data_IF_660707569471
#
_entry.id   IF_660707569471
#
_cell.length_a   1.000
_cell.length_b   1.000
_cell.length_c   1.000
_cell.angle_alpha   90.00
_cell.angle_beta   90.00
_cell.angle_gamma   90.00
#
_symmetry.space_group_name_H-M   'P 1'
#
loop_
_entity.id
_entity.type
_entity.pdbx_description
1 polymer ?
#
# COMPACT_ATOMS: atom_id res chain seq x y z
N UNK A 1 -25.91 -47.04 -31.58
CA UNK A 1 -24.35 -46.89 -30.58
C UNK A 1 -23.04 -47.78 -31.11
N UNK A 2 -22.99 -48.96 -31.36
CA UNK A 2 -21.61 -49.68 -31.52
C UNK A 2 -20.89 -48.91 -33.40
N UNK A 3 -22.25 -48.85 -34.18
CA UNK A 3 -21.82 -48.38 -35.61
C UNK A 3 -20.63 -46.54 -35.23
N UNK A 4 -21.50 -45.90 -34.60
CA UNK A 4 -21.06 -44.36 -33.88
C UNK A 4 -19.44 -44.36 -33.24
N UNK A 5 -19.46 -45.37 -32.57
CA UNK A 5 -18.18 -45.52 -31.91
C UNK A 5 -17.15 -45.70 -32.62
N UNK A 6 -17.20 -46.29 -33.53
CA UNK A 6 -16.06 -46.92 -34.70
C UNK A 6 -15.71 -45.67 -35.70
N UNK A 7 -17.42 -45.14 -36.07
CA UNK A 7 -16.93 -44.11 -36.78
C UNK A 7 -16.32 -42.98 -36.35
N UNK A 8 -16.54 -42.40 -34.97
CA UNK A 8 -15.42 -41.58 -34.13
C UNK A 8 -13.97 -41.65 -33.89
N UNK A 9 -13.96 -43.26 -34.00
CA UNK A 9 -12.64 -43.48 -33.81
C UNK A 9 -11.57 -43.17 -35.32
N UNK A 10 -12.06 -43.80 -35.95
CA UNK A 10 -11.62 -43.71 -37.69
C UNK A 10 -11.39 -42.49 -37.91
N UNK A 11 -12.01 -41.52 -37.32
CA UNK A 11 -12.20 -39.96 -37.72
C UNK A 11 -11.23 -39.31 -36.86
N UNK A 12 -10.61 -39.61 -35.92
CA UNK A 12 -9.68 -39.17 -35.11
C UNK A 12 -8.56 -39.97 -35.51
N UNK A 13 -8.17 -40.77 -35.87
CA UNK A 13 -7.47 -41.29 -36.62
C UNK A 13 -6.93 -40.90 -38.00
N UNK A 14 -7.35 -40.39 -38.27
CA UNK A 14 -7.71 -39.15 -39.60
C UNK A 14 -5.99 -37.90 -39.71
N UNK A 15 -5.47 -38.46 -40.27
CA UNK A 15 -4.36 -37.50 -40.57
C UNK A 15 -4.84 -36.04 -41.14
N UNK A 16 -5.93 -35.92 -41.65
CA UNK A 16 -6.44 -35.07 -42.70
C UNK A 16 -7.59 -34.13 -41.76
N UNK A 17 -7.75 -34.76 -40.46
CA UNK A 17 -8.66 -33.67 -39.71
C UNK A 17 -7.94 -32.67 -39.42
N UNK A 18 -8.55 -31.62 -39.67
CA UNK A 18 -8.47 -30.46 -38.94
C UNK A 18 -9.37 -30.02 -37.88
N UNK A 19 -8.48 -29.34 -36.94
CA UNK A 19 -8.83 -29.31 -35.39
C UNK A 19 -10.14 -28.08 -35.66
N UNK A 20 -9.75 -26.79 -36.33
CA UNK A 20 -10.48 -25.99 -36.91
C UNK A 20 -11.79 -26.09 -37.47
N UNK A 21 -12.28 -27.68 -37.91
CA UNK A 21 -13.08 -27.60 -38.76
C UNK A 21 -14.61 -27.83 -37.91
N UNK A 22 -15.76 -27.61 -38.67
CA UNK A 22 -16.92 -27.94 -38.48
C UNK A 22 -17.13 -29.13 -37.65
N UNK A 23 -16.55 -29.80 -38.85
CA UNK A 23 -16.53 -31.20 -38.71
C UNK A 23 -15.76 -31.78 -37.17
N UNK A 24 -14.86 -31.18 -36.78
CA UNK A 24 -14.53 -32.19 -35.51
C UNK A 24 -15.58 -31.25 -34.45
N UNK A 25 -16.06 -29.78 -34.39
CA UNK A 25 -16.95 -29.94 -33.24
C UNK A 25 -18.18 -30.55 -33.25
N UNK A 26 -18.60 -30.88 -34.31
CA UNK A 26 -19.78 -31.89 -34.73
C UNK A 26 -18.90 -33.03 -34.25
N UNK A 27 -17.96 -33.60 -34.59
CA UNK A 27 -17.26 -34.88 -33.55
C UNK A 27 -17.68 -34.69 -31.93
N UNK A 28 -16.88 -33.72 -31.18
CA UNK A 28 -17.19 -33.31 -29.79
C UNK A 28 -18.38 -33.46 -29.14
N UNK A 29 -19.46 -32.61 -29.99
CA UNK A 29 -20.63 -32.68 -29.34
C UNK A 29 -21.21 -33.87 -29.53
N UNK A 30 -20.64 -34.87 -30.24
CA UNK A 30 -21.02 -36.30 -30.61
C UNK A 30 -21.14 -37.23 -29.32
N UNK A 31 -19.45 -37.33 -28.91
CA UNK A 31 -18.91 -37.37 -28.17
C UNK A 31 -19.20 -37.59 -26.79
N UNK A 32 -19.68 -35.73 -26.29
CA UNK A 32 -20.40 -35.28 -24.75
C UNK A 32 -21.53 -35.69 -24.84
N UNK A 33 -22.61 -36.10 -26.14
CA UNK A 33 -23.46 -36.64 -25.63
C UNK A 33 -23.75 -38.33 -25.34
N UNK A 34 -22.71 -39.02 -26.67
CA UNK A 34 -22.30 -40.52 -26.00
C UNK A 34 -22.06 -40.49 -24.49
N UNK A 35 -20.82 -40.10 -24.29
CA UNK A 35 -20.60 -40.27 -22.45
C UNK A 35 -21.57 -39.90 -21.65
N UNK A 36 -22.16 -38.38 -21.72
CA UNK A 36 -23.45 -37.92 -20.80
C UNK A 36 -24.47 -39.29 -20.84
N UNK A 37 -24.66 -39.79 -21.94
CA UNK A 37 -25.80 -40.93 -22.44
C UNK A 37 -25.27 -42.13 -21.53
N UNK A 38 -24.33 -42.34 -21.99
CA UNK A 38 -23.93 -43.75 -20.92
C UNK A 38 -23.70 -43.43 -19.46
N UNK A 39 -23.27 -42.42 -19.14
CA UNK A 39 -23.17 -42.09 -17.27
C UNK A 39 -24.70 -42.26 -16.66
N UNK A 40 -25.49 -41.51 -17.79
CA UNK A 40 -27.04 -41.75 -17.09
C UNK A 40 -27.50 -43.39 -17.37
N UNK A 41 -27.03 -44.16 -17.76
CA UNK A 41 -27.85 -45.22 -17.95
C UNK A 41 -26.88 -46.47 -17.98
N UNK A 42 -26.31 -46.37 -16.27
CA UNK A 42 -25.44 -47.56 -15.98
C UNK A 42 -25.74 -49.10 -15.94
N UNK A 43 -27.02 -49.10 -15.75
CA UNK A 43 -27.26 -50.27 -16.02
C UNK A 43 -27.80 -51.19 -17.62
N UNK A 44 -27.27 -50.31 -18.35
CA UNK A 44 -27.26 -51.34 -19.73
C UNK A 44 -25.79 -51.96 -19.65
N UNK A 45 -26.03 -53.76 -20.70
CA UNK A 45 -25.16 -54.80 -20.81
C UNK A 45 -23.63 -53.81 -21.41
N UNK A 46 -22.87 -53.95 -21.58
CA UNK A 46 -21.73 -53.42 -21.34
C UNK A 46 -21.40 -51.75 -21.33
N UNK A 47 -22.48 -51.64 -21.04
CA UNK A 47 -22.13 -49.60 -20.61
C UNK A 47 -20.80 -48.98 -20.15
N UNK A 48 -20.02 -49.60 -19.14
CA UNK A 48 -18.91 -49.41 -18.57
C UNK A 48 -17.44 -50.23 -19.54
N UNK A 49 -17.78 -50.47 -20.24
CA UNK A 49 -16.83 -51.13 -21.64
C UNK A 49 -17.01 -49.68 -22.74
N UNK A 50 -18.04 -49.44 -23.06
CA UNK A 50 -18.15 -48.25 -24.12
C UNK A 50 -17.98 -47.11 -23.08
N UNK A 51 -18.14 -46.69 -22.28
CA UNK A 51 -18.28 -45.32 -21.39
C UNK A 51 -16.42 -45.38 -21.82
N UNK A 52 -15.62 -46.14 -20.95
CA UNK A 52 -14.35 -46.17 -21.36
C UNK A 52 -13.60 -46.06 -22.51
N UNK A 53 -14.50 -46.42 -23.40
CA UNK A 53 -14.12 -46.23 -24.95
C UNK A 53 -14.36 -44.91 -25.68
N UNK A 54 -15.18 -44.82 -25.25
CA UNK A 54 -15.77 -43.47 -25.56
C UNK A 54 -14.63 -41.87 -24.80
N UNK A 55 -14.48 -42.28 -23.27
CA UNK A 55 -13.54 -41.65 -22.84
C UNK A 55 -11.60 -41.30 -23.29
N UNK A 56 -11.73 -42.64 -23.76
CA UNK A 56 -10.47 -42.77 -24.60
C UNK A 56 -10.17 -42.09 -25.52
N UNK A 57 -11.40 -41.95 -26.43
CA UNK A 57 -11.69 -41.07 -27.81
C UNK A 57 -11.62 -39.68 -27.43
N UNK A 58 -12.22 -39.47 -25.91
CA UNK A 58 -12.09 -37.77 -25.75
C UNK A 58 -10.97 -37.42 -25.57
N UNK A 59 -10.34 -38.39 -24.57
CA UNK A 59 -8.77 -38.15 -23.96
C UNK A 59 -7.97 -37.68 -25.39
N UNK A 60 -8.37 -38.52 -26.57
CA UNK A 60 -7.54 -38.79 -27.93
C UNK A 60 -7.93 -37.47 -28.62
N UNK A 61 -8.57 -36.68 -28.48
CA UNK A 61 -9.23 -35.33 -29.29
C UNK A 61 -8.58 -34.59 -28.26
N UNK A 62 -8.96 -34.24 -26.89
CA UNK A 62 -8.15 -33.34 -26.26
C UNK A 62 -6.61 -33.40 -26.18
N UNK A 63 -5.98 -34.76 -26.17
CA UNK A 63 -4.58 -34.44 -26.98
C UNK A 63 -4.46 -33.54 -28.33
N UNK A 64 -5.22 -34.32 -29.27
CA UNK A 64 -5.00 -33.56 -30.58
C UNK A 64 -5.75 -31.76 -30.13
N UNK A 65 -6.37 -31.47 -29.75
CA UNK A 65 -6.61 -29.70 -29.62
C UNK A 65 -5.23 -29.24 -28.68
N UNK A 66 -4.82 -29.94 -27.52
CA UNK A 66 -3.39 -29.49 -27.10
C UNK A 66 -2.00 -29.35 -27.92
N UNK A 67 -1.89 -30.52 -28.71
CA UNK A 67 -1.03 -30.22 -29.93
C UNK A 67 -0.94 -28.97 -30.62
N UNK A 68 -2.14 -28.68 -31.27
CA UNK A 68 -2.07 -27.97 -32.15
C UNK A 68 -2.41 -26.66 -31.21
N UNK A 69 -2.54 -26.31 -30.49
CA UNK A 69 -2.72 -25.29 -29.37
C UNK A 69 -1.40 -25.03 -29.25
N UNK A 70 -0.35 -25.82 -28.82
CA UNK A 70 1.04 -25.56 -28.73
C UNK A 70 1.85 -25.43 -29.78
N UNK A 71 1.54 -26.41 -30.67
CA UNK A 71 2.45 -26.10 -32.18
C UNK A 71 1.96 -24.22 -32.31
N UNK A 72 1.14 -23.65 -32.44
CA UNK A 72 0.77 -22.58 -32.84
C UNK A 72 1.37 -21.26 -32.06
N UNK A 73 1.26 -21.74 -30.17
CA UNK A 73 1.83 -20.87 -29.86
C UNK A 73 3.33 -20.95 -29.60
N UNK A 74 4.31 -22.04 -29.85
CA UNK A 74 5.64 -22.00 -29.93
C UNK A 74 6.03 -21.46 -31.33
N UNK A 75 4.80 -21.85 -32.25
CA UNK A 75 5.40 -21.20 -33.84
C UNK A 75 5.32 -19.40 -33.46
N UNK A 76 3.95 -19.12 -32.78
CA UNK A 76 4.09 -17.64 -32.59
C UNK A 76 5.58 -16.91 -31.72
N UNK A 77 5.75 -17.75 -30.54
CA UNK A 77 7.20 -17.45 -29.97
C UNK A 77 8.15 -17.70 -31.09
N UNK A 78 8.57 -18.21 -31.74
CA UNK A 78 9.60 -18.03 -32.62
C UNK A 78 9.81 -17.09 -33.37
N UNK A 79 8.88 -16.72 -34.03
CA UNK A 79 8.70 -15.93 -35.14
C UNK A 79 8.86 -14.50 -34.19
N UNK A 80 8.53 -14.61 -33.10
CA UNK A 80 8.63 -13.31 -31.93
C UNK A 80 10.22 -13.01 -31.39
N UNK A 81 10.65 -14.58 -31.42
CA UNK A 81 12.27 -14.27 -30.78
C UNK A 81 13.13 -14.26 -31.61
N UNK A 82 12.71 -14.59 -32.95
CA UNK A 82 13.95 -14.28 -34.29
C UNK A 82 13.97 -12.91 -34.71
N UNK A 83 13.47 -12.00 -34.52
CA UNK A 83 13.04 -11.20 -35.26
C UNK A 83 12.82 -9.73 -33.88
N UNK A 84 13.70 -9.50 -33.06
CA UNK A 84 13.54 -8.71 -32.09
C UNK A 84 13.44 -7.26 -32.61
N UNK A 85 12.20 -6.95 -32.67
CA UNK A 85 12.03 -5.34 -32.78
C UNK A 85 11.06 -4.79 -31.87
N UNK A 86 10.30 -3.63 -32.23
CA UNK A 86 9.91 -2.89 -31.61
C UNK A 86 8.57 -3.65 -30.73
N UNK A 87 8.55 -3.01 -29.17
CA UNK A 87 7.57 -3.82 -28.23
C UNK A 87 6.15 -3.94 -28.76
N UNK A 88 5.62 -2.85 -29.61
CA UNK A 88 4.56 -3.32 -30.41
C UNK A 88 4.49 -3.89 -31.52
N UNK A 89 5.45 -4.89 -32.30
CA UNK A 89 5.32 -5.83 -33.06
C UNK A 89 5.90 -6.73 -32.49
N UNK A 90 6.02 -7.40 -31.16
CA UNK A 90 5.75 -8.52 -30.35
C UNK A 90 4.34 -9.18 -29.97
N UNK A 91 3.64 -7.91 -29.73
CA UNK A 91 2.03 -7.81 -29.20
C UNK A 91 1.27 -8.26 -30.57
N UNK A 92 1.76 -7.42 -31.69
CA UNK A 92 0.96 -7.54 -33.08
C UNK A 92 1.27 -9.45 -33.49
N UNK A 93 2.24 -9.59 -33.74
CA UNK A 93 2.75 -11.31 -33.86
C UNK A 93 1.61 -12.31 -33.19
N UNK A 94 2.14 -12.16 -31.55
CA UNK A 94 1.09 -12.86 -30.93
C UNK A 94 -0.16 -13.06 -31.38
N UNK A 95 -1.10 -11.32 -31.21
CA UNK A 95 -2.44 -11.42 -31.90
C UNK A 95 -3.10 -12.14 -32.83
N UNK A 96 -1.91 -12.00 -34.09
CA UNK A 96 -2.13 -12.72 -35.34
C UNK A 96 -2.58 -14.20 -35.35
N UNK A 97 -2.17 -14.80 -34.28
CA UNK A 97 -2.35 -15.81 -34.15
C UNK A 97 -3.48 -16.37 -32.47
N UNK A 98 -4.22 -15.11 -31.92
CA UNK A 98 -5.04 -15.35 -31.32
C UNK A 98 -6.77 -15.53 -32.43
N UNK A 99 -6.35 -15.17 -33.10
CA UNK A 99 -7.30 -15.33 -34.57
C UNK A 99 -8.10 -16.86 -35.06
N UNK A 100 -6.59 -17.61 -34.95
CA UNK A 100 -6.95 -19.06 -35.16
C UNK A 100 -7.31 -20.24 -33.94
N UNK A 101 -6.60 -19.14 -32.60
CA UNK A 101 -6.61 -20.14 -31.46
C UNK A 101 -8.08 -19.74 -31.00
N UNK A 102 -8.97 -18.53 -30.79
CA UNK A 102 -10.07 -18.09 -30.18
C UNK A 102 -10.82 -18.81 -30.51
N UNK A 103 -11.49 -19.09 -31.55
CA UNK A 103 -12.38 -20.08 -31.79
C UNK A 103 -12.39 -21.31 -30.86
N UNK A 104 -11.31 -22.27 -30.97
CA UNK A 104 -11.17 -23.12 -30.44
C UNK A 104 -10.85 -23.00 -28.56
N UNK A 105 -10.13 -22.04 -28.22
CA UNK A 105 -10.23 -21.78 -26.63
C UNK A 105 -11.23 -21.56 -26.21
N UNK A 106 -12.28 -20.75 -26.51
CA UNK A 106 -13.75 -20.69 -26.79
C UNK A 106 -14.51 -21.88 -26.88
N UNK A 107 -14.19 -22.82 -27.61
CA UNK A 107 -14.91 -24.30 -27.65
C UNK A 107 -14.53 -25.20 -26.38
N UNK A 108 -13.38 -24.94 -25.90
CA UNK A 108 -12.74 -25.82 -24.87
C UNK A 108 -13.53 -25.15 -23.36
N UNK A 109 -13.27 -23.36 -23.50
CA UNK A 109 -13.99 -23.06 -22.33
C UNK A 109 -15.57 -23.58 -21.96
N UNK A 110 -16.62 -23.21 -23.29
CA UNK A 110 -17.54 -23.05 -23.08
C UNK A 110 -17.86 -25.31 -22.46
N UNK A 111 -17.06 -25.86 -22.60
CA UNK A 111 -16.94 -27.45 -22.44
C UNK A 111 -15.95 -27.66 -21.35
N UNK A 112 -15.17 -26.63 -20.04
CA UNK A 112 -15.16 -27.24 -19.46
C UNK A 112 -15.71 -27.92 -17.99
N UNK A 113 -17.07 -26.93 -18.04
CA UNK A 113 -17.90 -27.76 -17.15
C UNK A 113 -18.42 -29.16 -17.14
N UNK A 114 -18.43 -29.68 -18.56
CA UNK A 114 -19.04 -30.78 -19.01
C UNK A 114 -18.02 -32.32 -18.51
N UNK A 115 -17.02 -32.28 -18.21
CA UNK A 115 -15.76 -33.30 -18.61
C UNK A 115 -14.42 -32.61 -17.76
N UNK A 116 -14.05 -33.18 -16.66
CA UNK A 116 -12.64 -32.69 -16.10
C UNK A 116 -11.67 -32.95 -17.41
N UNK A 117 -11.56 -33.91 -18.24
CA UNK A 117 -10.81 -33.53 -19.25
C UNK A 117 -10.81 -32.48 -19.96
N UNK A 118 -11.45 -31.89 -20.12
CA UNK A 118 -11.79 -30.36 -20.73
C UNK A 118 -11.12 -29.23 -19.63
N UNK A 119 -11.46 -29.40 -18.48
CA UNK A 119 -11.32 -28.40 -17.09
C UNK A 119 -9.54 -28.06 -17.58
N UNK A 120 -8.88 -29.87 -17.44
CA UNK A 120 -7.24 -29.91 -17.46
C UNK A 120 -6.78 -29.34 -18.74
N UNK A 121 -7.58 -29.19 -19.78
CA UNK A 121 -7.15 -29.14 -20.94
C UNK A 121 -6.61 -27.46 -21.05
N UNK A 122 -8.16 -26.66 -20.77
CA UNK A 122 -7.97 -25.37 -20.25
C UNK A 122 -6.74 -24.66 -19.39
N UNK A 123 -6.60 -25.58 -18.63
CA UNK A 123 -5.57 -25.41 -18.09
C UNK A 123 -4.09 -25.09 -18.28
N UNK A 124 -4.23 -26.29 -18.64
CA UNK A 124 -2.45 -26.58 -19.75
C UNK A 124 -2.30 -25.70 -20.92
N UNK A 125 -3.51 -25.32 -21.23
CA UNK A 125 -3.53 -24.52 -22.74
C UNK A 125 -2.83 -22.87 -22.05
N UNK A 126 -3.82 -22.61 -20.63
CA UNK A 126 -3.39 -21.43 -20.24
C UNK A 126 -1.64 -21.78 -19.43
N UNK A 127 -1.63 -22.73 -18.92
CA UNK A 127 0.05 -22.49 -18.16
C UNK A 127 1.01 -22.52 -19.68
N UNK A 128 0.40 -22.78 -20.73
CA UNK A 128 1.43 -22.92 -21.93
C UNK A 128 1.59 -21.77 -22.43
N UNK A 129 0.62 -21.21 -22.59
CA UNK A 129 0.50 -19.48 -23.25
C UNK A 129 1.27 -18.77 -22.04
N UNK A 130 1.13 -18.43 -20.80
CA UNK A 130 1.48 -18.26 -20.03
C UNK A 130 3.01 -18.20 -19.76
N UNK A 131 3.89 -19.23 -20.00
CA UNK A 131 4.93 -19.90 -20.05
C UNK A 131 5.93 -19.44 -21.15
N UNK A 132 5.28 -19.06 -22.46
CA UNK A 132 5.38 -19.18 -24.07
C UNK A 132 5.86 -16.65 -23.77
N UNK A 133 4.79 -16.48 -22.74
CA UNK A 133 4.77 -14.83 -22.75
C UNK A 133 5.95 -14.54 -21.73
N UNK A 134 5.90 -15.23 -20.34
CA UNK A 134 6.70 -14.91 -19.38
C UNK A 134 7.99 -15.31 -20.41
N UNK A 135 8.57 -16.27 -21.13
CA UNK A 135 9.74 -16.19 -21.57
C UNK A 135 10.45 -15.32 -22.68
N UNK A 136 8.95 -14.42 -23.31
CA UNK A 136 9.42 -13.50 -23.88
C UNK A 136 9.48 -11.87 -23.24
N UNK A 137 8.53 -11.59 -22.08
CA UNK A 137 8.94 -10.49 -21.44
C UNK A 137 9.54 -9.98 -20.17
N UNK A 138 9.76 -11.38 -19.72
CA UNK A 138 10.30 -10.95 -18.25
C UNK A 138 11.64 -10.21 -18.24
N UNK A 139 12.39 -10.65 -18.82
CA UNK A 139 13.84 -10.71 -19.41
C UNK A 139 13.83 -8.85 -20.14
N UNK A 140 12.84 -8.58 -20.48
CA UNK A 140 12.76 -6.96 -21.22
C UNK A 140 12.30 -6.11 -19.79
N UNK A 141 11.31 -6.52 -19.33
CA UNK A 141 10.60 -5.80 -17.85
C UNK A 141 11.84 -5.84 -17.35
N UNK A 142 12.40 -6.75 -17.04
CA UNK A 142 13.33 -6.38 -15.86
C UNK A 142 14.58 -5.53 -16.08
N UNK A 143 15.30 -5.95 -17.29
CA UNK A 143 15.85 -4.64 -17.76
C UNK A 143 15.44 -3.38 -17.86
N UNK A 144 14.37 -2.94 -18.27
CA UNK A 144 13.75 -1.72 -18.69
C UNK A 144 13.46 -1.51 -17.43
N UNK A 145 13.37 -2.09 -15.70
CA UNK A 145 12.98 -1.37 -14.46
C UNK A 145 14.36 -0.87 -14.00
N UNK A 146 15.16 -2.19 -14.05
CA UNK A 146 17.09 -1.51 -14.17
C UNK A 146 17.48 -0.84 -14.61
N UNK A 147 17.04 -0.34 -16.06
CA UNK A 147 17.66 0.70 -16.46
C UNK A 147 16.93 2.15 -16.32
N UNK A 148 15.63 2.24 -15.60
CA UNK A 148 14.91 3.34 -14.97
C UNK A 148 15.87 3.92 -13.96
N UNK A 149 16.11 2.54 -13.03
CA UNK A 149 16.77 3.11 -11.75
C UNK A 149 18.15 3.88 -11.84
N UNK A 150 18.96 2.76 -13.09
CA UNK A 150 20.39 3.40 -13.15
C UNK A 150 20.05 5.08 -14.04
N UNK A 151 19.27 4.99 -14.93
CA UNK A 151 19.37 6.42 -15.47
C UNK A 151 18.80 7.93 -14.15
N UNK A 152 17.57 7.20 -13.35
CA UNK A 152 17.40 7.99 -12.28
C UNK A 152 17.90 8.25 -10.82
N UNK A 153 18.87 7.74 -11.07
CA UNK A 153 20.05 7.89 -9.98
C UNK A 153 20.24 9.77 -9.09
N UNK A 154 18.94 9.40 -8.19
CA UNK A 154 18.80 10.77 -7.33
C UNK A 154 17.15 11.04 -7.21
N UNK A 155 16.83 10.62 -7.49
CA UNK A 155 15.01 10.86 -7.78
C UNK A 155 14.21 9.43 -7.50
N UNK A 156 14.20 9.40 -6.60
CA UNK A 156 13.34 8.30 -5.86
C UNK A 156 11.83 7.97 -6.36
N UNK A 157 11.49 9.51 -5.87
CA UNK A 157 9.90 9.51 -6.70
C UNK A 157 9.63 9.16 -7.79
N UNK A 158 10.26 10.16 -8.63
CA UNK A 158 10.24 10.13 -10.10
C UNK A 158 10.50 8.45 -10.40
N UNK A 159 11.56 7.51 -10.16
CA UNK A 159 11.28 6.76 -10.44
C UNK A 159 10.60 5.82 -9.85
N UNK A 160 9.95 5.75 -9.07
CA UNK A 160 8.69 4.79 -8.28
C UNK A 160 7.74 5.29 -9.00
N UNK A 161 7.14 6.62 -9.64
CA UNK A 161 6.20 6.76 -10.44
C UNK A 161 6.67 6.35 -11.90
N UNK A 162 7.43 6.32 -12.55
CA UNK A 162 7.85 5.61 -13.78
C UNK A 162 8.10 4.14 -13.81
N UNK A 163 8.62 3.83 -12.68
CA UNK A 163 8.34 2.15 -12.92
C UNK A 163 7.13 2.03 -12.62
N UNK A 164 6.44 2.41 -11.79
CA UNK A 164 4.96 1.89 -11.48
C UNK A 164 4.53 2.17 -12.84
N UNK A 165 4.41 3.16 -13.26
CA UNK A 165 3.54 3.72 -14.65
C UNK A 165 3.69 2.69 -15.79
N UNK A 166 5.07 2.71 -15.57
CA UNK A 166 6.04 1.11 -17.03
C UNK A 166 4.76 -0.13 -16.29
N UNK A 167 4.88 -0.50 -15.19
CA UNK A 167 4.13 -1.83 -15.18
C UNK A 167 3.06 -1.62 -14.97
N UNK A 168 2.21 -0.80 -14.74
CA UNK A 168 0.90 -0.61 -14.87
C UNK A 168 0.20 -1.15 -16.24
N UNK A 169 0.97 -0.39 -17.65
CA UNK A 169 0.66 -0.43 -18.90
C UNK A 169 1.17 -1.84 -18.87
N UNK A 170 2.66 -2.08 -19.04
CA UNK A 170 2.68 -3.59 -19.49
C UNK A 170 1.35 -4.68 -18.83
N UNK A 171 0.90 -4.43 -17.97
CA UNK A 171 -0.14 -5.34 -16.81
C UNK A 171 -1.51 -5.10 -17.45
N UNK A 172 -1.58 -4.00 -18.17
CA UNK A 172 -3.29 -3.15 -19.02
C UNK A 172 -2.81 -4.10 -20.68
N UNK A 173 -1.54 -3.99 -20.90
CA UNK A 173 -1.27 -4.82 -22.39
C UNK A 173 -1.38 -6.18 -22.31
N UNK A 174 -0.63 -7.10 -21.44
CA UNK A 174 -0.79 -8.55 -21.06
C UNK A 174 -2.48 -8.97 -20.71
N UNK A 175 -3.29 -8.37 -19.92
CA UNK A 175 -4.38 -8.12 -19.81
C UNK A 175 -5.49 -8.59 -21.10
N UNK A 176 -5.44 -7.13 -21.47
CA UNK A 176 -5.70 -7.10 -23.47
C UNK A 176 -5.43 -8.31 -24.46
N UNK A 177 -4.17 -8.27 -24.20
CA UNK A 177 -3.73 -10.13 -25.07
C UNK A 177 -4.23 -10.33 -24.64
N UNK A 178 -4.33 -11.31 -23.14
CA UNK A 178 -5.09 -12.26 -22.51
C UNK A 178 -6.44 -12.42 -23.11
N UNK A 179 -7.21 -11.61 -22.87
CA UNK A 179 -8.54 -11.21 -23.76
C UNK A 179 -8.80 -11.94 -24.83
N UNK A 180 -7.79 -11.68 -25.92
CA UNK A 180 -7.99 -12.24 -27.03
C UNK A 180 -8.09 -13.47 -27.46
N UNK A 181 -7.31 -14.30 -26.09
CA UNK A 181 -7.04 -15.74 -26.64
C UNK A 181 -8.22 -16.53 -25.41
N UNK A 182 -8.11 -15.98 -24.61
CA UNK A 182 -9.25 -16.42 -22.93
C UNK A 182 -10.42 -15.48 -22.65
N UNK A 183 -11.40 -15.97 -22.36
CA UNK A 183 -12.94 -14.93 -22.33
C UNK A 183 -12.84 -15.16 -20.54
N UNK A 184 -12.44 -16.02 -19.88
CA UNK A 184 -12.54 -15.89 -18.53
C UNK A 184 -11.25 -15.48 -17.75
N UNK A 185 -11.22 -14.48 -16.29
CA UNK A 185 -10.20 -14.84 -15.65
C UNK A 185 -9.63 -16.31 -14.91
N UNK A 186 -8.26 -16.10 -15.21
CA UNK A 186 -7.55 -17.19 -13.83
C UNK A 186 -6.48 -16.65 -13.56
N UNK A 187 -6.81 -17.45 -12.34
CA UNK A 187 -5.74 -17.33 -11.69
C UNK A 187 -4.25 -17.93 -11.33
N UNK A 188 -3.89 -18.55 -12.71
CA UNK A 188 -2.84 -18.74 -13.34
C UNK A 188 -2.08 -17.13 -14.03
N UNK A 189 -3.14 -16.32 -14.35
CA UNK A 189 -2.69 -14.92 -15.13
C UNK A 189 -2.72 -14.27 -13.63
N UNK A 190 -3.19 -13.62 -12.89
CA UNK A 190 -2.97 -13.22 -11.44
C UNK A 190 -1.11 -13.09 -11.12
N UNK A 191 -0.91 -14.88 -11.06
CA UNK A 191 0.10 -15.19 -10.57
C UNK A 191 0.94 -14.89 -11.20
N UNK A 192 1.31 -14.83 -13.10
CA UNK A 192 2.31 -14.54 -13.84
C UNK A 192 2.68 -12.88 -13.90
N UNK A 193 1.63 -12.15 -13.76
CA UNK A 193 1.62 -10.71 -13.16
C UNK A 193 2.20 -9.83 -12.26
N UNK A 194 1.72 -11.22 -11.31
CA UNK A 194 2.69 -10.62 -9.95
C UNK A 194 4.31 -11.58 -9.72
N UNK A 195 4.27 -12.57 -10.62
CA UNK A 195 6.12 -12.93 -11.17
C UNK A 195 6.51 -11.08 -11.73
N UNK A 196 6.10 -11.05 -13.07
CA UNK A 196 6.01 -9.52 -13.44
C UNK A 196 6.70 -8.51 -12.94
N UNK A 197 5.87 -7.94 -11.79
CA UNK A 197 5.35 -7.41 -10.59
C UNK A 197 6.31 -7.43 -9.77
N UNK A 198 7.25 -8.69 -9.53
CA UNK A 198 8.39 -8.82 -7.95
C UNK A 198 9.11 -7.80 -8.90
N UNK A 199 9.84 -7.86 -10.14
CA UNK A 199 10.97 -7.13 -10.11
C UNK A 199 10.83 -5.61 -10.01
N UNK A 200 9.60 -5.19 -9.76
CA UNK A 200 10.17 -3.33 -9.05
C UNK A 200 10.48 -3.22 -7.94
N UNK A 201 9.55 -5.05 -7.23
CA UNK A 201 10.27 -4.73 -5.32
C UNK A 201 11.35 -5.20 -5.01
N UNK A 202 12.22 -6.17 -6.07
CA UNK A 202 13.75 -6.22 -6.18
C UNK A 202 14.92 -5.29 -6.50
N UNK A 203 14.09 -4.50 -7.42
CA UNK A 203 14.93 -3.13 -7.74
C UNK A 203 14.47 -1.66 -6.64
N UNK A 204 12.93 -1.70 -5.79
CA UNK A 204 13.19 -0.37 -5.42
C UNK A 204 13.04 -0.65 -4.09
N UNK A 205 12.91 -1.74 -3.24
CA UNK A 205 13.72 -1.94 -1.74
C UNK A 205 14.97 -1.97 -1.31
N UNK A 206 15.81 -2.29 -2.14
CA UNK A 206 17.37 -2.03 -1.75
C UNK A 206 17.90 -0.19 -1.49
N UNK A 207 16.93 0.37 -2.64
CA UNK A 207 16.61 2.03 -2.24
C UNK A 207 15.96 2.14 -0.81
N UNK A 208 14.90 2.04 -0.75
CA UNK A 208 13.85 2.52 0.26
C UNK A 208 14.64 1.64 1.53
N UNK A 209 15.70 0.80 2.03
CA UNK A 209 16.14 0.21 2.95
C UNK A 209 17.48 1.14 3.18
N UNK A 210 18.17 1.77 2.05
CA UNK A 210 19.49 2.97 2.26
C UNK A 210 18.89 4.34 1.82
N UNK A 211 17.33 4.89 2.18
CA UNK A 211 17.40 6.20 2.40
C UNK A 211 17.23 6.27 3.76
N UNK A 212 17.41 7.91 3.46
CA UNK A 212 17.86 8.44 5.05
C UNK A 212 16.69 9.74 5.57
N UNK A 213 16.40 10.23 4.42
CA UNK A 213 15.38 11.58 4.05
C UNK A 213 14.30 11.13 4.84
N UNK A 214 13.67 12.11 5.69
CA UNK A 214 12.07 11.53 6.18
C UNK A 214 11.38 12.05 5.00
N UNK A 215 11.43 13.24 4.26
CA UNK A 215 10.67 13.74 3.46
C UNK A 215 10.74 12.69 1.99
N UNK A 216 11.66 12.58 2.18
CA UNK A 216 11.73 11.54 0.69
C UNK A 216 10.36 10.37 1.10
N UNK A 217 10.97 9.21 2.11
CA UNK A 217 10.43 8.92 2.60
C UNK A 217 8.66 8.63 3.15
N UNK A 218 8.35 10.25 3.35
CA UNK A 218 7.19 10.08 3.50
C UNK A 218 6.19 10.29 1.88
N UNK A 219 6.85 11.00 1.07
CA UNK A 219 6.64 11.39 -0.16
C UNK A 219 6.50 9.77 -0.77
N UNK A 220 7.25 8.69 -0.59
CA UNK A 220 7.13 7.52 -1.47
C UNK A 220 5.48 6.69 -0.81
N UNK A 221 5.63 6.65 0.63
CA UNK A 221 4.40 6.63 1.26
C UNK A 221 2.91 7.09 0.40
N UNK A 222 3.32 8.07 -0.02
CA UNK A 222 2.03 9.04 -0.51
C UNK A 222 1.94 8.95 -1.69
N UNK A 223 2.96 8.75 -2.61
CA UNK A 223 2.68 8.09 -4.10
C UNK A 223 2.33 6.37 -4.27
N UNK A 224 2.68 5.75 -3.52
CA UNK A 224 2.51 4.13 -3.65
C UNK A 224 0.69 3.96 -3.20
N UNK A 225 0.58 4.88 -1.90
CA UNK A 225 -1.02 5.01 -1.53
C UNK A 225 -1.82 5.54 -2.41
N UNK A 226 -1.70 6.54 -2.98
CA UNK A 226 -2.77 7.46 -3.53
C UNK A 226 -2.88 7.07 -4.79
N UNK A 227 -1.39 7.60 -5.25
CA UNK A 227 -1.45 7.52 -6.60
C UNK A 227 -1.38 6.10 -7.59
N UNK A 228 -0.93 5.36 -6.82
CA UNK A 228 -0.47 3.45 -7.23
C UNK A 228 -1.58 2.98 -7.17
N UNK A 229 -1.53 2.71 -5.59
CA UNK A 229 -2.84 1.94 -5.25
C UNK A 229 -4.17 2.32 -4.94
N UNK A 230 -4.80 3.71 -4.76
CA UNK A 230 -5.91 4.60 -4.63
C UNK A 230 -6.53 4.88 -6.15
N UNK A 231 -5.61 5.52 -6.69
CA UNK A 231 -6.02 5.93 -7.86
C UNK A 231 -5.69 4.58 -9.17
N UNK A 232 -5.06 4.38 -9.56
CA UNK A 232 -4.77 3.19 -10.18
C UNK A 232 -5.40 1.78 -10.35
N UNK A 233 -4.94 1.38 -9.16
CA UNK A 233 -5.63 -0.15 -9.18
C UNK A 233 -7.37 -0.10 -8.52
N UNK A 234 -7.70 0.59 -8.62
CA UNK A 234 -9.11 0.82 -7.74
C UNK A 234 -10.04 1.33 -8.92
N UNK A 235 -9.14 1.65 -9.92
CA UNK A 235 -10.10 1.88 -11.22
C UNK A 235 -10.25 0.48 -11.97
N UNK A 236 -9.36 -0.39 -12.07
CA UNK A 236 -8.74 -1.42 -12.63
C UNK A 236 -8.28 -2.94 -11.85
N UNK A 237 -9.48 -2.94 -11.22
CA UNK A 237 -9.00 -4.16 -10.15
C UNK A 237 -8.64 -5.48 -10.87
N UNK A 238 -9.42 -5.77 -11.81
CA UNK A 238 -9.50 -7.24 -12.71
C UNK A 238 -7.63 -6.79 -13.07
N UNK A 239 -7.36 -5.78 -13.74
CA UNK A 239 -6.08 -6.20 -14.03
C UNK A 239 -4.58 -6.03 -13.42
N UNK A 240 -5.28 -5.01 -12.55
CA UNK A 240 -3.73 -4.51 -11.17
C UNK A 240 -4.17 -5.31 -10.03
N UNK A 241 -4.59 -6.23 -9.93
CA UNK A 241 -4.92 -6.58 -8.51
C UNK A 241 -3.45 -7.55 -7.82
N UNK A 242 -2.76 -8.13 -9.21
CA UNK A 242 -1.23 -8.57 -8.76
C UNK A 242 -0.65 -7.34 -8.40
N UNK A 243 -0.55 -6.41 -9.72
CA UNK A 243 0.92 -4.91 -8.69
C UNK A 243 -0.22 -5.06 -8.04
N UNK A 244 -1.17 -4.28 -7.45
CA UNK A 244 -1.19 -3.75 -5.98
C UNK A 244 -0.88 -4.62 -4.75
N UNK A 245 -1.15 -6.20 -5.02
CA UNK A 245 -0.17 -6.81 -3.70
C UNK A 245 0.77 -6.50 -3.45
N UNK A 246 2.01 -6.26 -4.68
CA UNK A 246 3.38 -6.21 -4.99
C UNK A 246 3.58 -4.34 -4.60
N UNK A 247 3.00 -3.68 -4.19
CA UNK A 247 2.88 -2.31 -4.35
C UNK A 247 2.55 -2.29 -2.71
N UNK A 248 1.59 -3.24 -2.06
CA UNK A 248 0.91 -2.94 -1.02
C UNK A 248 2.37 -3.64 -0.11
N UNK A 249 3.10 -4.65 -0.23
CA UNK A 249 3.98 -5.25 0.30
C UNK A 249 5.04 -4.20 0.41
N UNK A 250 5.53 -3.56 -0.88
CA UNK A 250 6.51 -2.32 -1.04
C UNK A 250 6.22 -1.20 0.02
N UNK A 251 4.81 -0.63 -0.19
CA UNK A 251 4.13 0.56 0.64
C UNK A 251 4.65 0.16 2.66
N UNK A 252 4.54 -1.28 2.65
CA UNK A 252 4.68 -1.72 4.34
C UNK A 252 6.26 -1.53 4.44
N UNK A 253 7.10 -2.18 3.66
CA UNK A 253 8.44 -2.11 3.98
C UNK A 253 8.70 -0.38 3.68
N UNK A 254 8.21 0.97 2.60
CA UNK A 254 8.57 1.98 3.20
C UNK A 254 8.09 2.41 4.40
N UNK A 255 6.71 2.36 4.75
CA UNK A 255 6.30 3.18 6.17
C UNK A 255 7.30 2.37 7.51
N UNK A 256 7.43 0.81 7.51
CA UNK A 256 8.41 0.41 8.55
C UNK A 256 9.61 1.07 8.48
N UNK A 257 10.41 1.53 7.56
CA UNK A 257 11.65 1.96 7.13
C UNK A 257 11.50 3.81 7.42
N UNK A 258 10.30 4.79 7.41
CA UNK A 258 9.61 5.91 7.49
C UNK A 258 9.62 6.12 9.16
N UNK A 259 8.67 5.04 9.98
CA UNK A 259 8.26 4.51 11.59
C UNK A 259 10.16 4.98 12.09
N UNK A 260 11.12 3.70 11.37
CA UNK A 260 12.33 3.86 11.98
C UNK A 260 13.18 5.15 11.58
N UNK A 261 12.95 5.69 10.68
CA UNK A 261 14.30 7.01 10.34
C UNK A 261 13.39 7.95 11.45
N UNK A 262 12.10 8.07 11.79
CA UNK A 262 10.98 9.37 12.52
C UNK A 262 11.70 9.05 13.59
N UNK A 263 11.73 8.01 14.47
CA UNK A 263 12.07 7.47 15.81
C UNK A 263 13.36 7.66 16.23
N UNK A 264 14.66 7.28 15.22
CA UNK A 264 15.94 8.20 15.11
C UNK A 264 16.01 9.36 15.33
N UNK A 265 15.54 10.46 14.15
CA UNK A 265 15.03 11.67 14.55
C UNK A 265 14.44 12.26 15.23
N UNK A 266 13.37 11.72 15.83
CA UNK A 266 12.79 12.14 17.30
C UNK A 266 14.16 12.39 18.37
N UNK A 267 15.05 11.00 18.43
CA UNK A 267 15.56 10.91 19.85
C UNK A 267 16.85 11.55 19.10
N UNK A 268 17.77 11.73 17.29
CA UNK A 268 18.82 12.80 17.83
C UNK A 268 18.49 14.28 18.03
N UNK A 269 17.41 14.39 17.31
CA UNK A 269 16.75 15.96 16.79
C UNK A 269 15.83 16.67 17.98
N UNK A 270 15.52 15.64 19.44
CA UNK A 270 14.78 16.48 19.77
C UNK A 270 15.10 15.92 21.33
N UNK A 271 15.18 14.69 21.70
CA UNK A 271 15.18 14.04 22.82
C UNK A 271 17.04 14.45 23.23
N UNK A 272 17.89 14.60 22.45
CA UNK A 272 19.33 14.79 22.87
C UNK A 272 19.59 16.10 22.16
N UNK A 273 18.77 17.29 21.95
CA UNK A 273 18.88 18.21 21.32
C UNK A 273 19.22 19.31 22.11
N UNK A 274 20.63 19.83 22.21
CA UNK A 274 21.44 20.72 22.77
C UNK A 274 21.22 22.26 22.64
N UNK A 275 20.37 23.29 23.23
CA UNK A 275 20.08 24.05 23.40
C UNK A 275 21.16 25.64 22.45
N UNK A 276 20.73 25.97 21.81
CA UNK A 276 21.73 27.13 21.62
C UNK A 276 21.29 28.53 22.74
N UNK A 277 22.26 29.24 22.49
CA UNK A 277 22.20 30.20 24.23
C UNK A 277 20.76 31.13 23.44
N UNK A 278 20.68 31.39 21.69
CA UNK A 278 20.00 32.09 21.08
C UNK A 278 18.67 31.08 21.44
N UNK A 279 18.34 29.89 21.72
CA UNK A 279 17.13 29.96 22.17
C UNK A 279 16.28 29.74 23.21
N UNK A 280 17.70 30.15 24.21
CA UNK A 280 17.06 30.59 25.66
C UNK A 280 17.39 31.69 26.13
N UNK A 281 17.51 33.07 25.08
CA UNK A 281 17.09 34.24 24.97
C UNK A 281 15.97 35.05 25.52
N UNK A 282 15.19 34.16 26.63
CA UNK A 282 14.10 34.47 27.19
C UNK A 282 14.19 35.63 28.19
N UNK A 283 13.50 36.71 28.62
CA UNK A 283 12.73 36.87 27.65
C UNK A 283 13.30 38.34 27.01
N UNK A 284 14.52 38.61 26.26
CA UNK A 284 14.73 39.68 25.58
C UNK A 284 14.64 39.07 24.15
N UNK A 285 14.44 37.86 23.53
CA UNK A 285 13.50 37.79 22.23
C UNK A 285 12.17 38.32 22.42
N UNK A 286 11.09 38.19 23.12
CA UNK A 286 10.06 38.37 23.56
C UNK A 286 10.13 39.99 23.83
N UNK A 287 10.73 41.09 24.22
CA UNK A 287 11.01 42.06 24.21
C UNK A 287 11.55 42.70 22.75
N UNK A 288 12.80 42.44 22.34
CA UNK A 288 13.27 42.75 20.95
C UNK A 288 11.67 43.06 19.89
N UNK A 289 10.73 41.67 19.66
CA UNK A 289 10.02 41.84 19.11
C UNK A 289 8.70 42.50 19.41
N UNK A 290 8.52 42.76 20.71
CA UNK A 290 7.75 43.69 21.03
C UNK A 290 8.26 45.33 20.17
N UNK A 291 9.74 45.50 20.68
CA UNK A 291 9.81 46.77 20.29
C UNK A 291 9.81 46.28 18.59
N UNK A 292 10.08 45.73 18.00
CA UNK A 292 10.49 45.34 16.67
C UNK A 292 8.49 45.99 16.31
N UNK A 293 7.15 44.80 16.67
CA UNK A 293 5.91 45.13 16.85
C UNK A 293 5.61 46.98 16.71
N UNK A 294 5.96 47.34 17.75
CA UNK A 294 5.56 48.27 18.07
C UNK A 294 6.15 49.21 16.77
N UNK A 295 7.64 49.14 16.91
CA UNK A 295 7.99 50.27 15.60
C UNK A 295 7.24 49.79 14.04
N UNK A 296 6.77 48.93 13.74
CA UNK A 296 6.42 48.71 12.75
C UNK A 296 5.13 49.59 12.31
N UNK A 297 4.07 49.42 14.16
CA UNK A 297 2.79 50.21 14.02
C UNK A 297 3.26 51.29 14.22
N UNK A 298 3.99 51.71 14.82
CA UNK A 298 4.42 53.46 14.43
C UNK A 298 4.58 53.76 12.76
N UNK A 299 5.26 53.04 12.07
CA UNK A 299 5.59 53.44 10.80
C UNK A 299 4.38 53.21 10.06
N UNK A 300 3.50 52.08 10.60
CA UNK A 300 1.90 52.54 9.76
C UNK A 300 1.27 53.59 9.83
N UNK A 301 1.22 54.11 11.27
CA UNK A 301 0.42 55.24 11.97
C UNK A 301 1.25 56.15 11.31
N UNK A 302 2.41 56.36 11.05
CA UNK A 302 3.26 57.37 9.92
C UNK A 302 2.87 57.79 8.88
N UNK A 303 2.53 56.62 8.25
CA UNK A 303 1.90 56.54 6.72
C UNK A 303 1.03 56.93 6.84
N UNK A 304 0.26 56.29 7.50
CA UNK A 304 -1.63 56.92 7.94
C UNK A 304 -1.86 58.29 8.08
N UNK A 305 -1.04 59.09 8.64
CA UNK A 305 -0.99 60.06 9.30
C UNK A 305 -0.40 61.33 7.74
N UNK A 306 0.68 60.78 6.88
CA UNK A 306 1.41 61.40 5.90
C UNK A 306 -0.16 61.82 4.82
N UNK A 307 -0.40 60.42 4.72
CA UNK A 307 -1.65 60.17 3.77
C UNK A 307 -2.95 61.13 3.94
N UNK A 308 -3.25 61.51 5.23
CA UNK A 308 -4.15 62.16 5.86
C UNK A 308 -3.91 63.97 5.09
N UNK A 309 -2.37 64.64 5.56
CA UNK A 309 -2.10 65.17 5.08
C UNK A 309 -2.31 65.53 3.70
N UNK A 310 -2.29 64.64 2.45
CA UNK A 310 -2.89 64.80 1.23
C UNK A 310 -3.98 64.99 0.95
N UNK A 311 -4.75 64.50 1.69
CA UNK A 311 -6.03 64.31 1.39
C UNK A 311 -6.88 65.78 1.72
N UNK A 312 -6.46 66.90 2.22
CA UNK A 312 -7.20 68.24 2.42
C UNK A 312 -6.85 68.38 1.27
N UNK A 313 -6.36 68.79 -0.03
CA UNK A 313 -6.28 68.88 -0.99
C UNK A 313 -7.47 68.16 -2.21
N UNK A 314 -7.99 67.30 -2.17
CA UNK A 314 -9.25 66.55 -3.10
C UNK A 314 -10.18 66.27 -2.18
N UNK A 315 -10.34 67.53 -2.06
CA UNK A 315 -12.93 67.55 -2.00
C UNK A 315 -12.94 67.85 -3.08
N UNK A 316 -13.44 66.53 -3.84
CA UNK A 316 -14.89 66.37 -4.89
C UNK A 316 -14.61 65.13 -5.38
N UNK A 317 -15.56 64.35 -4.51
CA UNK A 317 -15.61 62.46 -4.93
C UNK A 317 -16.46 62.38 -3.94
N UNK A 318 -17.54 61.98 -3.74
CA UNK A 318 -18.21 60.80 -3.09
C UNK A 318 -17.56 60.23 -1.87
N UNK A 319 -18.28 60.97 -0.71
CA UNK A 319 -18.50 60.29 0.88
C UNK A 319 -18.73 59.06 1.39
N UNK A 320 -19.90 58.40 0.17
CA UNK A 320 -19.98 56.92 0.88
C UNK A 320 -19.17 55.81 0.34
N UNK A 321 -17.81 55.90 -0.69
CA UNK A 321 -16.97 54.74 -0.88
C UNK A 321 -15.71 55.14 0.19
N UNK A 322 -15.84 55.72 1.33
CA UNK A 322 -14.91 55.67 1.80
C UNK A 322 -14.96 55.12 2.97
N UNK A 323 -16.40 55.21 3.54
CA UNK A 323 -17.04 54.88 5.33
C UNK A 323 -16.80 52.94 4.97
N UNK A 324 -17.66 52.50 3.61
CA UNK A 324 -17.67 51.14 3.50
C UNK A 324 -16.20 50.61 3.43
N UNK A 325 -15.13 51.26 3.31
CA UNK A 325 -13.71 51.06 3.15
C UNK A 325 -12.82 50.56 4.54
N UNK A 326 -14.07 51.85 5.61
CA UNK A 326 -13.21 51.99 7.07
C UNK A 326 -14.58 50.73 8.13
N UNK A 327 -15.51 50.65 7.74
CA UNK A 327 -16.00 49.61 8.67
C UNK A 327 -15.82 48.36 7.81
N UNK A 328 -15.28 48.22 6.59
CA UNK A 328 -14.82 46.51 6.42
C UNK A 328 -13.41 46.17 7.74
N UNK A 329 -12.94 47.20 8.17
CA UNK A 329 -11.38 47.09 8.06
C UNK A 329 -11.59 47.42 10.13
N UNK A 330 -12.20 47.35 10.15
CA UNK A 330 -12.56 47.12 12.03
C UNK A 330 -13.14 45.85 13.23
N UNK A 331 -12.93 44.53 12.20
CA UNK A 331 -12.79 43.23 12.92
C UNK A 331 -11.40 42.94 13.30
N UNK A 332 -11.69 43.43 14.89
CA UNK A 332 -9.99 42.98 14.99
C UNK A 332 -8.93 42.15 15.11
N UNK A 333 -7.87 42.68 14.20
CA UNK A 333 -7.14 42.59 13.52
C UNK A 333 -6.21 42.21 15.44
N UNK A 334 -6.07 40.75 15.27
CA UNK A 334 -4.98 40.21 15.99
C UNK A 334 -3.83 40.89 15.24
N UNK A 335 -2.91 41.45 15.68
CA UNK A 335 -1.37 42.00 14.58
C UNK A 335 -1.19 40.42 13.84
N UNK A 336 -1.16 40.20 12.70
CA UNK A 336 -1.09 38.65 11.90
C UNK A 336 0.59 38.62 11.58
N UNK A 337 1.06 38.93 12.28
CA UNK A 337 2.51 38.41 12.45
C UNK A 337 2.49 37.18 10.92
N UNK A 338 3.50 37.89 10.21
CA UNK A 338 4.17 37.28 9.23
C UNK A 338 4.10 35.75 9.52
N UNK A 339 3.43 34.56 8.56
CA UNK A 339 3.87 33.21 8.78
C UNK A 339 5.26 32.97 9.18
N UNK A 340 6.36 33.31 8.71
CA UNK A 340 7.86 32.85 8.52
C UNK A 340 8.33 33.52 10.37
N UNK A 341 7.50 34.70 11.00
CA UNK A 341 7.76 35.24 12.09
C UNK A 341 7.14 34.10 13.24
N UNK A 342 6.40 33.46 13.07
CA UNK A 342 5.63 32.91 14.08
C UNK A 342 6.32 31.34 14.72
N UNK A 343 6.95 30.92 13.40
CA UNK A 343 7.59 29.69 13.95
C UNK A 343 8.75 29.91 13.87
N UNK A 344 9.27 31.36 14.05
CA UNK A 344 11.01 31.78 14.67
C UNK A 344 11.05 31.78 15.69
N UNK A 345 9.82 31.87 16.37
CA UNK A 345 9.94 32.10 17.94
C UNK A 345 9.65 30.93 18.40
N UNK A 346 9.13 29.53 18.06
CA UNK A 346 9.39 28.36 18.87
C UNK A 346 10.15 27.65 18.90
N UNK A 347 10.62 27.21 20.11
CA UNK A 347 11.22 26.29 20.32
C UNK A 347 11.73 24.88 19.36
N UNK A 348 12.99 25.00 18.80
CA UNK A 348 13.45 24.09 17.67
C UNK A 348 12.74 22.96 17.62
N UNK A 349 13.00 22.36 19.54
CA UNK A 349 12.19 20.52 19.29
C UNK A 349 10.75 20.79 19.08
N UNK A 350 9.90 21.81 19.93
CA UNK A 350 8.55 22.07 19.57
C UNK A 350 8.08 22.07 17.61
N UNK A 351 9.20 22.66 16.84
CA UNK A 351 8.90 23.17 15.60
C UNK A 351 9.05 21.18 14.57
N UNK A 352 10.04 21.25 15.03
CA UNK A 352 10.28 20.27 14.64
C UNK A 352 9.58 18.33 15.15
N UNK A 353 9.21 18.22 16.62
CA UNK A 353 8.58 17.50 16.43
C UNK A 353 6.74 17.53 15.72
N UNK A 354 6.45 18.44 15.47
CA UNK A 354 4.94 19.15 14.95
C UNK A 354 5.36 18.77 13.52
N UNK A 355 6.54 19.15 12.77
CA UNK A 355 6.60 19.38 11.27
C UNK A 355 6.77 17.69 11.00
N UNK A 356 7.48 16.82 11.62
CA UNK A 356 7.41 15.21 11.57
C UNK A 356 5.97 14.42 11.66
N UNK A 357 5.26 14.92 13.56
CA UNK A 357 3.84 14.39 13.42
C UNK A 357 3.21 14.63 12.15
N UNK A 358 3.06 16.01 11.86
CA UNK A 358 2.50 16.43 10.19
C UNK A 358 2.40 15.75 9.11
N UNK A 359 3.35 15.31 9.04
CA UNK A 359 4.00 14.29 7.57
C UNK A 359 3.47 13.01 8.07
N UNK A 360 3.72 12.64 9.34
CA UNK A 360 3.71 11.01 9.83
C UNK A 360 2.18 10.81 9.58
N UNK A 361 1.16 11.34 10.23
CA UNK A 361 0.11 11.53 10.20
C UNK A 361 -0.71 10.90 8.85
N UNK A 362 -0.05 11.09 7.60
CA UNK A 362 -0.96 10.88 6.50
C UNK A 362 -0.38 9.69 5.65
N UNK A 363 0.71 9.14 6.04
CA UNK A 363 1.99 8.07 5.71
C UNK A 363 1.52 6.78 6.42
N UNK A 364 1.32 6.76 7.34
CA UNK A 364 1.24 5.57 8.78
C UNK A 364 -0.32 5.39 9.13
N UNK A 365 -0.71 4.18 9.67
CA UNK A 365 -1.99 3.81 9.88
C UNK A 365 -1.87 4.70 11.74
N UNK A 366 -3.03 4.51 11.93
CA UNK A 366 -3.47 5.24 13.23
C UNK A 366 -2.83 4.33 14.50
N UNK A 367 -2.91 3.17 14.77
CA UNK A 367 -2.56 2.92 15.71
C UNK A 367 -0.93 2.50 16.10
N UNK A 368 -0.02 2.64 15.13
CA UNK A 368 1.33 3.05 15.05
C UNK A 368 1.73 4.45 14.94
N UNK A 369 0.78 5.92 14.36
CA UNK A 369 0.75 6.69 14.44
C UNK A 369 1.16 7.48 15.89
N UNK A 370 -0.66 7.01 16.48
CA UNK A 370 -0.58 7.00 17.88
C UNK A 370 0.48 6.49 19.05
N UNK A 371 1.11 5.75 18.65
CA UNK A 371 2.05 5.09 19.63
C UNK A 371 3.73 5.91 19.39
N UNK A 372 3.88 5.99 18.56
CA UNK A 372 4.84 7.06 17.59
C UNK A 372 4.73 8.87 18.13
N UNK A 373 3.69 9.25 18.24
CA UNK A 373 3.02 10.45 18.68
C UNK A 373 3.23 10.85 19.97
N UNK A 374 3.05 9.77 20.49
CA UNK A 374 3.29 9.49 22.30
C UNK A 374 4.44 9.71 22.90
N UNK A 375 5.09 8.83 22.33
CA UNK A 375 6.63 8.82 22.09
C UNK A 375 7.46 10.60 22.32
N UNK A 376 7.14 10.81 20.87
CA UNK A 376 7.45 12.12 20.21
C UNK A 376 7.25 13.10 21.13
N UNK A 377 6.09 13.29 22.15
CA UNK A 377 5.27 14.26 22.96
C UNK A 377 6.25 14.19 24.16
N UNK A 378 6.41 13.05 24.10
CA UNK A 378 7.04 12.83 26.21
C UNK A 378 8.68 13.72 25.50
N UNK A 379 9.15 12.83 24.20
CA UNK A 379 10.86 13.52 24.40
C UNK A 379 10.55 15.32 24.43
N UNK A 380 9.60 15.75 23.72
CA UNK A 380 9.54 16.83 23.10
C UNK A 380 9.09 17.82 24.66
N UNK A 381 8.16 16.93 25.55
CA UNK A 381 8.26 18.14 26.99
C UNK A 381 9.59 17.54 27.62
N UNK A 382 9.84 16.19 27.85
CA UNK A 382 11.24 16.67 28.55
C UNK A 382 12.45 17.65 27.67
N UNK A 383 12.44 17.62 26.47
CA UNK A 383 13.61 18.80 26.07
C UNK A 383 13.28 20.42 26.37
N UNK A 384 11.82 20.76 26.72
CA UNK A 384 11.54 22.25 26.89
C UNK A 384 11.50 21.77 28.53
N UNK A 385 11.44 20.54 29.06
CA UNK A 385 11.36 21.12 30.86
C UNK A 385 12.87 21.33 31.00
N UNK A 386 13.90 20.63 30.42
CA UNK A 386 15.49 20.89 30.60
C UNK A 386 16.05 22.17 30.55
N UNK A 387 15.04 22.74 29.11
CA UNK A 387 15.04 24.34 28.68
C UNK A 387 15.00 25.30 29.26
N UNK A 388 13.65 25.09 29.89
CA UNK A 388 12.98 25.99 31.26
C UNK A 388 13.49 26.24 32.62
N UNK A 389 14.81 24.93 32.91
CA UNK A 389 15.53 24.91 34.24
C UNK A 389 16.56 25.79 33.97
N UNK A 390 17.32 25.31 32.81
CA UNK A 390 18.38 26.17 32.19
C UNK A 390 18.18 27.68 32.13
N UNK A 391 16.73 27.79 31.59
CA UNK A 391 16.32 29.78 32.23
C UNK A 391 16.33 29.93 33.33
N UNK A 392 16.08 29.13 34.03
CA UNK A 392 15.12 29.81 35.26
C UNK A 392 17.22 29.07 36.19
N UNK A 393 17.60 28.95 35.84
CA UNK A 393 18.99 28.73 36.64
C UNK A 393 19.96 30.28 36.16
N UNK A 394 19.76 30.61 34.74
CA UNK A 394 20.60 31.84 34.13
C UNK A 394 19.66 32.90 34.72
N UNK A 395 18.40 33.11 34.25
CA UNK A 395 17.95 34.22 34.97
C UNK A 395 16.85 34.54 35.87
N UNK A 396 15.93 34.14 35.82
CA UNK A 396 14.59 34.34 36.99
C UNK A 396 13.98 32.89 36.74
N UNK A 397 13.24 32.05 38.06
CA UNK A 397 11.97 31.36 37.99
C UNK A 397 11.07 31.54 37.25
N UNK A 398 10.16 32.71 37.55
CA UNK A 398 9.07 32.94 36.28
C UNK A 398 9.09 32.93 34.93
N UNK A 399 10.81 33.98 34.84
CA UNK A 399 11.06 33.24 32.96
C UNK A 399 11.14 31.96 32.01
N UNK A 400 11.71 31.27 33.49
CA UNK A 400 11.40 29.72 32.80
C UNK A 400 10.19 28.76 33.39
N UNK A 401 9.40 29.51 33.89
CA UNK A 401 7.96 28.69 34.08
C UNK A 401 7.18 29.52 32.99
N UNK A 402 7.06 30.93 32.42
CA UNK A 402 6.08 31.57 31.34
C UNK A 402 7.06 30.66 30.07
N UNK A 403 8.34 30.95 30.30
CA UNK A 403 8.67 29.71 28.69
C UNK A 403 7.94 28.46 28.63
N UNK A 404 7.33 27.48 29.65
CA UNK A 404 7.45 26.02 29.50
C UNK A 404 5.92 26.54 29.43
N UNK A 405 5.38 26.84 30.43
CA UNK A 405 3.57 27.39 29.65
C UNK A 405 3.29 27.71 28.13
N UNK A 406 4.09 28.83 27.91
CA UNK A 406 4.10 29.01 26.38
C UNK A 406 4.11 28.19 25.43
N UNK A 407 5.22 27.32 25.53
CA UNK A 407 5.92 26.37 24.59
C UNK A 407 4.94 25.55 24.71
N UNK A 408 4.32 24.79 25.94
CA UNK A 408 3.25 23.37 26.35
C UNK A 408 2.23 23.89 25.97
N UNK A 409 1.38 25.13 25.92
CA UNK A 409 -0.04 25.80 25.36
C UNK A 409 0.43 25.55 23.59
N UNK A 410 1.12 25.96 22.73
CA UNK A 410 1.24 25.85 21.39
C UNK A 410 1.42 24.33 21.40
N UNK A 411 2.07 23.19 21.92
CA UNK A 411 2.27 22.11 21.56
C UNK A 411 0.57 21.76 21.99
N UNK A 412 -0.19 21.71 22.43
CA UNK A 412 -1.45 21.70 22.79
C UNK A 412 -2.36 21.72 21.91
N UNK A 413 -2.27 22.92 21.42
CA UNK A 413 -3.11 23.75 20.37
C UNK A 413 -2.93 22.91 19.14
N UNK A 414 -1.25 22.55 18.59
CA UNK A 414 -0.95 22.49 17.05
C UNK A 414 -1.34 21.02 17.06
N UNK A 415 -1.39 20.29 18.38
CA UNK A 415 -1.72 18.57 18.34
C UNK A 415 -3.58 18.27 18.73
N UNK A 416 -4.02 19.25 18.87
CA UNK A 416 -5.45 18.76 18.21
C UNK A 416 -6.22 18.66 17.14
N UNK A 417 -6.09 19.09 16.91
CA UNK A 417 -6.19 18.66 15.01
C UNK A 417 -5.91 17.13 14.39
N UNK A 418 -5.00 16.41 14.72
CA UNK A 418 -4.77 14.82 14.66
C UNK A 418 -5.95 13.94 15.39
N UNK A 419 -6.52 14.97 16.04
CA UNK A 419 -7.63 13.52 16.70
C UNK A 419 -7.26 12.11 17.24
N UNK A 420 -6.08 12.11 18.20
CA UNK A 420 -5.38 11.07 18.66
C UNK A 420 -6.05 10.95 19.95
N UNK A 421 -6.16 10.14 20.63
CA UNK A 421 -6.25 9.72 22.15
C UNK A 421 -5.31 9.76 22.61
N UNK A 422 -4.79 10.70 22.88
CA UNK A 422 -3.63 10.58 23.95
C UNK A 422 -3.84 10.17 25.21
N UNK A 423 -4.50 9.74 25.97
CA UNK A 423 -5.28 9.38 26.68
C UNK A 423 -4.22 7.97 27.28
N UNK A 424 -3.02 7.74 27.97
CA UNK A 424 -2.88 6.63 28.57
C UNK A 424 -3.96 6.06 29.20
N UNK A 425 -4.37 4.76 29.18
CA UNK A 425 -5.12 3.72 29.97
C UNK A 425 -3.53 2.95 29.82
N UNK A 426 -3.06 3.83 31.05
CA UNK A 426 -1.99 2.81 31.68
C UNK A 426 -2.68 1.68 32.70
N UNK A 427 -2.97 0.62 32.30
CA UNK A 427 -3.46 -0.29 32.30
C UNK A 427 -1.98 -0.99 33.39
N UNK A 428 -1.86 -0.30 34.73
CA UNK A 428 -1.15 -0.05 35.61
C UNK A 428 -1.76 -1.74 35.97
N UNK A 429 -1.35 -2.96 36.15
CA UNK A 429 -1.69 -4.08 36.89
C UNK A 429 -1.51 -3.66 38.34
N UNK A 430 -2.54 -3.43 38.99
CA UNK A 430 -2.28 -3.43 40.48
C UNK A 430 -1.86 -4.73 40.93
N UNK A 431 -0.42 -4.89 40.80
CA UNK A 431 -0.55 -6.46 41.39
C UNK A 431 -0.66 -6.18 43.17
N UNK A 432 -0.66 -5.10 43.73
CA UNK A 432 -0.69 -5.13 45.24
C UNK A 432 -1.93 -6.16 45.45
N UNK A 433 -2.84 -6.73 44.97
CA UNK A 433 -3.69 -7.18 45.33
C UNK A 433 -3.32 -8.54 44.95
N UNK A 434 -2.30 -8.75 43.99
CA UNK A 434 -1.96 -10.56 44.10
C UNK A 434 -0.90 -10.79 45.12
N UNK A 435 -0.02 -9.46 45.84
CA UNK A 435 0.80 -9.63 46.47
C UNK A 435 0.14 -9.67 48.10
N UNK A 436 -0.62 -8.87 48.28
CA UNK A 436 -2.04 -9.82 49.12
C UNK A 436 -1.71 -10.79 49.47
N UNK A 437 -2.84 -11.45 48.37
CA UNK A 437 -3.39 -12.63 48.04
C UNK A 437 -2.42 -13.75 48.22
N UNK A 438 -0.72 -13.36 47.24
CA UNK A 438 0.18 -14.29 47.69
C UNK A 438 0.77 -14.22 49.24
N UNK A 439 0.56 -13.26 49.79
CA UNK A 439 1.20 -13.09 51.24
C UNK A 439 0.16 -13.47 52.44
N UNK A 440 -1.15 -13.71 52.17
CA UNK A 440 -2.63 -14.51 52.87
C UNK A 440 -2.21 -16.13 52.81
N UNK A 441 -1.70 -16.42 51.59
CA UNK A 441 -1.54 -17.61 51.33
C UNK A 441 -0.24 -18.02 51.70
N UNK A 442 0.49 -17.54 51.56
CA UNK A 442 1.89 -18.30 52.76
C UNK A 442 1.43 -17.79 54.25
N UNK A 443 0.75 -16.79 54.67
CA UNK A 443 0.47 -17.13 56.17
C UNK A 443 -0.44 -18.55 56.07
N UNK A 444 -1.63 -18.30 55.55
CA UNK A 444 -2.35 -19.54 55.33
C UNK A 444 -1.57 -20.93 55.66
N UNK A 445 -0.41 -20.84 54.59
CA UNK A 445 0.48 -22.35 54.47
C UNK A 445 1.07 -22.71 56.13
N UNK A 446 1.54 -21.09 56.99
CA UNK A 446 1.66 -21.78 58.11
C UNK A 446 0.66 -22.48 59.23
N UNK A 447 -0.94 -22.35 59.04
CA UNK A 447 -1.40 -23.08 59.30
C UNK A 447 -2.22 -24.57 59.09
N UNK A 448 -2.02 -24.50 57.48
CA UNK A 448 -2.16 -26.25 56.97
C UNK A 448 -1.21 -26.77 57.39
N UNK A 449 0.05 -26.71 57.94
CA UNK A 449 1.07 -27.66 58.31
C UNK A 449 1.07 -27.98 59.78
N UNK A 450 -0.17 -26.94 60.69
CA UNK A 450 -0.48 -27.41 62.23
C UNK A 450 -0.93 -28.89 61.95
N UNK A 451 0.08 -29.61 61.90
CA UNK A 451 -0.19 -31.10 62.42
C UNK A 451 -0.45 -30.91 64.02
N UNK A 452 -1.94 -31.09 63.73
CA UNK A 452 -2.53 -32.08 65.60
C UNK A 452 -4.23 -32.45 64.95
N UNK A 453 -5.03 -31.75 63.89
CA UNK A 453 -6.08 -32.84 63.78
C UNK A 453 -6.38 -33.75 62.65
N UNK A 454 -5.51 -34.07 61.83
CA UNK A 454 -5.42 -35.01 60.93
C UNK A 454 -5.50 -36.66 61.36
N UNK A 455 -5.15 -36.80 62.56
CA UNK A 455 -5.39 -38.13 63.27
C UNK A 455 -6.76 -38.72 64.04
N UNK A 456 -7.85 -37.39 63.83
CA UNK A 456 -9.18 -38.15 64.17
C UNK A 456 -10.22 -37.96 63.10
N UNK A 457 -9.84 -37.81 61.90
CA UNK A 457 -10.45 -38.37 60.53
C UNK A 457 -10.70 -39.66 60.17
N UNK A 458 -9.47 -40.12 60.27
CA UNK A 458 -9.29 -41.12 59.82
C UNK A 458 -9.12 -42.96 60.50
N UNK A 459 -10.20 -42.35 61.61
CA UNK A 459 -10.39 -44.16 62.57
C UNK A 459 -11.58 -44.54 62.90
N UNK A 460 -12.81 -43.50 62.15
CA UNK A 460 -13.86 -44.18 62.41
C UNK A 460 -15.19 -43.96 61.08
N UNK A 461 -14.45 -45.02 60.56
CA UNK A 461 -14.56 -45.68 59.39
C UNK A 461 -13.95 -47.13 58.95
N UNK A 462 -13.74 -47.35 59.90
CA UNK A 462 -13.68 -49.18 59.81
C UNK A 462 -14.28 -49.46 60.81
N UNK A 463 -15.88 -50.14 61.43
CA UNK A 463 -16.47 -50.74 62.04
C UNK A 463 -18.22 -50.93 61.14
#
# INVERSE_FOLDING_TARGET
QFKVLQLITRRLESPALSVNSSTFTQLLDQLDEAIQYMQSHPDYKEAGVYLARYQHCLSRAVSLLRNFVTSVLTQATQQTASYPSSDASHYARFQASALKLKPILQLVENRSSKFPEYENLLSDCQQLYLAQRESLISESVLTTVRGLAANMSGDHCSLTRSACAFLIHVSQDELRLYHQFFSFPSPLFTSYLEGLCISLYDTLRPLVIHMKHLETLAEQCSILRHEMIQEQVQNNPAALEAFGRVAEQLLQDVQERLVFRAHLYLKTDIADYNPSPGDLAYPEKLEMMESIAQSLHEQEMAALSRSESRASLVSMGSTTSQEIARITTNQRHLPTSSPGDLHGMWYPPVRRTLVCLSRLYRCIERPIFQGLSQEALTMCIQSINNAADTIKANKTSLDGELFQIKHLLILREQIAPFQVDFTVKEMSFDFSKVKTAAFELLQKRSRLFSSKNCNKALLEKRR
#
